data_IF_095994111648
#
_entry.id   IF_095994111648
#
_cell.length_a   1.000
_cell.length_b   1.000
_cell.length_c   1.000
_cell.angle_alpha   90.00
_cell.angle_beta   90.00
_cell.angle_gamma   90.00
#
_symmetry.space_group_name_H-M   'P 1'
#
loop_
_entity.id
_entity.type
_entity.pdbx_description
1 polymer ?
#
# COMPACT_ATOMS: atom_id res chain seq x y z
N UNK A 1 60.95 38.47 24.28
CA UNK A 1 62.17 37.13 23.73
C UNK A 1 61.48 36.05 23.12
N UNK A 2 61.04 36.18 21.75
CA UNK A 2 60.87 34.67 21.22
C UNK A 2 61.70 33.87 21.30
N UNK A 3 60.57 32.60 21.36
CA UNK A 3 61.22 31.40 20.63
C UNK A 3 60.42 30.29 20.10
N UNK A 4 60.42 30.34 18.62
CA UNK A 4 59.85 29.39 17.83
C UNK A 4 60.80 28.06 18.07
N UNK A 5 59.59 26.63 18.17
CA UNK A 5 60.35 25.61 18.33
C UNK A 5 58.68 24.82 17.83
N UNK A 6 58.93 23.70 17.49
CA UNK A 6 59.14 23.03 16.42
C UNK A 6 58.16 22.42 15.56
N UNK A 7 58.04 22.30 14.32
CA UNK A 7 57.31 20.98 13.71
C UNK A 7 58.18 19.50 13.75
N UNK A 8 57.51 18.83 13.51
CA UNK A 8 57.64 17.24 13.29
C UNK A 8 56.11 16.81 12.35
N UNK A 9 56.82 16.49 11.16
CA UNK A 9 56.61 15.49 10.66
C UNK A 9 55.35 14.45 9.97
N UNK A 10 54.80 15.18 9.25
CA UNK A 10 53.76 14.08 7.65
C UNK A 10 54.76 12.68 8.16
N UNK A 11 53.39 12.23 8.99
CA UNK A 11 52.50 10.45 8.62
C UNK A 11 52.62 10.23 7.60
N UNK A 12 52.77 9.52 7.00
CA UNK A 12 51.78 9.10 5.39
C UNK A 12 50.64 7.74 5.90
N UNK A 13 49.17 8.39 4.69
CA UNK A 13 48.41 7.12 5.02
C UNK A 13 49.02 5.78 4.80
N UNK A 14 49.00 4.91 5.94
CA UNK A 14 48.78 3.58 5.77
C UNK A 14 48.32 2.77 4.67
N UNK A 15 48.91 2.04 3.44
CA UNK A 15 48.28 1.76 2.40
C UNK A 15 47.13 0.56 2.75
N UNK A 16 46.29 0.34 2.71
CA UNK A 16 45.31 -0.93 3.42
C UNK A 16 45.38 -1.63 2.46
N UNK A 17 45.73 -3.08 2.14
CA UNK A 17 45.55 -4.18 1.56
C UNK A 17 44.07 -4.73 0.89
N UNK A 18 44.02 -4.19 -0.08
CA UNK A 18 42.97 -4.57 -1.17
C UNK A 18 42.44 -6.28 -1.00
N UNK A 19 41.52 -7.15 -0.18
CA UNK A 19 41.38 -8.59 -0.36
C UNK A 19 41.38 -9.16 -2.01
N UNK A 20 42.49 -9.92 -2.15
CA UNK A 20 42.64 -10.23 -3.39
C UNK A 20 41.33 -11.16 -3.48
N UNK A 21 40.51 -11.52 -4.29
CA UNK A 21 39.21 -12.11 -5.18
C UNK A 21 40.15 -13.41 -5.50
N UNK A 22 40.17 -14.32 -4.50
CA UNK A 22 40.26 -15.60 -4.79
C UNK A 22 38.94 -16.15 -5.75
N UNK A 23 39.27 -16.61 -6.82
CA UNK A 23 37.89 -17.04 -7.73
C UNK A 23 38.48 -18.50 -7.48
N UNK A 24 37.82 -19.32 -7.53
CA UNK A 24 37.95 -20.68 -7.60
C UNK A 24 37.56 -21.28 -9.05
N UNK A 25 38.22 -22.01 -10.02
CA UNK A 25 38.26 -22.56 -10.89
C UNK A 25 37.02 -23.02 -11.11
N UNK A 26 36.62 -22.93 -12.81
CA UNK A 26 35.68 -22.91 -13.24
C UNK A 26 35.29 -24.60 -13.50
N UNK A 27 34.17 -24.94 -12.33
CA UNK A 27 33.79 -26.28 -12.54
C UNK A 27 33.31 -26.52 -14.04
N UNK A 28 33.49 -27.24 -15.00
CA UNK A 28 33.35 -27.50 -15.97
C UNK A 28 31.93 -28.25 -15.84
N UNK A 29 30.68 -27.72 -15.51
CA UNK A 29 29.58 -28.65 -15.55
C UNK A 29 29.04 -29.10 -17.08
N UNK A 30 29.52 -30.68 -17.41
CA UNK A 30 28.88 -31.10 -18.46
C UNK A 30 27.20 -31.25 -18.24
N UNK A 31 26.82 -30.68 -18.74
CA UNK A 31 25.40 -30.55 -19.25
C UNK A 31 25.20 -32.27 -19.98
N UNK A 32 25.15 -32.51 -19.47
CA UNK A 32 24.48 -34.17 -19.95
C UNK A 32 23.13 -34.03 -20.13
N UNK A 33 23.00 -33.83 -21.79
CA UNK A 33 21.55 -33.54 -22.25
C UNK A 33 20.46 -34.52 -22.17
N UNK A 34 19.94 -34.14 -21.61
CA UNK A 34 18.65 -35.46 -21.12
C UNK A 34 17.77 -35.22 -21.83
N UNK A 35 16.99 -36.20 -22.81
CA UNK A 35 16.31 -36.31 -23.76
C UNK A 35 15.04 -35.77 -23.47
N UNK A 36 14.35 -34.81 -24.07
CA UNK A 36 13.11 -33.88 -23.89
C UNK A 36 12.40 -34.67 -24.21
N UNK A 37 11.36 -35.09 -23.18
CA UNK A 37 10.15 -35.77 -23.45
C UNK A 37 8.98 -35.70 -23.97
N UNK A 38 9.10 -36.74 -24.96
CA UNK A 38 7.68 -35.79 -26.04
C UNK A 38 6.53 -35.30 -25.04
N UNK A 39 5.75 -34.44 -26.50
CA UNK A 39 4.97 -33.44 -25.54
C UNK A 39 3.90 -34.79 -25.49
N UNK A 40 3.39 -34.60 -24.29
CA UNK A 40 2.18 -35.57 -23.89
C UNK A 40 0.64 -34.57 -24.64
N UNK A 41 0.37 -35.22 -25.37
CA UNK A 41 -0.87 -34.22 -25.81
C UNK A 41 -2.00 -34.08 -24.88
N UNK A 42 -1.98 -32.86 -24.73
CA UNK A 42 -2.73 -32.40 -24.01
C UNK A 42 -4.34 -32.67 -24.13
N UNK A 43 -4.89 -33.12 -22.59
CA UNK A 43 -6.68 -33.62 -22.77
C UNK A 43 -7.16 -32.37 -23.52
N UNK A 44 -8.38 -32.68 -24.31
CA UNK A 44 -9.07 -31.25 -24.99
C UNK A 44 -9.26 -30.33 -23.99
N UNK A 45 -9.09 -29.38 -24.01
CA UNK A 45 -9.95 -28.64 -23.01
C UNK A 45 -11.09 -28.72 -23.38
N UNK A 46 -11.90 -28.57 -22.76
CA UNK A 46 -13.55 -28.99 -22.47
C UNK A 46 -13.72 -27.40 -22.14
N UNK A 47 -14.11 -26.75 -23.51
CA UNK A 47 -14.64 -25.94 -23.60
C UNK A 47 -16.09 -25.31 -22.16
N UNK A 48 -15.56 -24.96 -21.53
CA UNK A 48 -16.14 -24.99 -20.15
C UNK A 48 -17.04 -24.10 -21.06
N UNK A 49 -18.25 -23.61 -21.40
CA UNK A 49 -19.34 -22.98 -21.63
C UNK A 49 -19.18 -21.92 -21.20
N UNK A 50 -18.76 -20.50 -21.39
CA UNK A 50 -18.99 -19.34 -21.19
C UNK A 50 -20.21 -19.19 -20.53
N UNK A 51 -20.32 -19.40 -19.00
CA UNK A 51 -21.71 -19.01 -17.79
C UNK A 51 -21.69 -17.84 -18.00
N UNK A 52 -22.72 -17.41 -18.79
CA UNK A 52 -23.06 -15.61 -19.34
C UNK A 52 -22.54 -14.96 -17.93
N UNK A 53 -21.38 -13.95 -17.52
CA UNK A 53 -21.28 -13.01 -16.71
C UNK A 53 -22.74 -12.66 -16.47
N UNK A 54 -23.42 -12.90 -15.37
CA UNK A 54 -24.30 -12.26 -14.80
C UNK A 54 -23.75 -10.97 -14.31
N UNK A 55 -23.93 -10.19 -15.16
CA UNK A 55 -24.34 -8.58 -14.88
C UNK A 55 -25.05 -7.89 -13.76
N UNK A 56 -25.61 -9.03 -13.29
CA UNK A 56 -26.58 -8.63 -11.91
C UNK A 56 -25.94 -7.16 -11.57
N UNK A 57 -26.39 -6.12 -11.31
CA UNK A 57 -26.40 -5.21 -10.68
C UNK A 57 -26.64 -5.64 -9.43
N UNK A 58 -25.13 -5.53 -8.56
CA UNK A 58 -25.13 -6.03 -7.16
C UNK A 58 -25.74 -5.49 -6.32
N UNK A 59 -27.08 -5.29 -6.22
CA UNK A 59 -27.87 -4.22 -5.42
C UNK A 59 -27.45 -4.33 -4.03
N UNK A 60 -26.63 -3.59 -3.51
CA UNK A 60 -26.50 -3.08 -2.29
C UNK A 60 -26.95 -3.84 -1.34
N UNK A 61 -26.90 -5.30 -1.06
CA UNK A 61 -27.54 -6.14 0.67
C UNK A 61 -27.39 -5.85 1.28
N UNK A 62 -28.08 -4.90 2.75
CA UNK A 62 -27.83 -4.53 3.80
C UNK A 62 -26.66 -5.72 4.29
N UNK A 63 -25.81 -5.31 4.99
CA UNK A 63 -25.20 -6.48 5.66
C UNK A 63 -26.13 -6.54 7.09
N UNK A 64 -25.92 -8.15 7.43
CA UNK A 64 -26.77 -8.42 8.40
C UNK A 64 -26.47 -7.66 9.52
N UNK A 65 -27.08 -7.83 10.50
CA UNK A 65 -26.85 -6.93 11.51
C UNK A 65 -25.40 -7.93 12.57
N UNK A 66 -25.53 -8.89 12.56
CA UNK A 66 -24.14 -9.75 12.94
C UNK A 66 -23.07 -9.25 12.35
N UNK A 67 -23.00 -9.10 10.92
CA UNK A 67 -21.67 -8.14 10.37
C UNK A 67 -21.91 -7.46 10.43
N UNK A 68 -22.27 -6.54 10.94
CA UNK A 68 -22.47 -4.90 11.12
C UNK A 68 -22.05 -4.93 12.35
N UNK A 69 -22.09 -5.90 13.27
CA UNK A 69 -21.50 -5.65 15.04
C UNK A 69 -19.76 -5.93 14.87
N UNK A 70 -19.74 -6.98 13.83
CA UNK A 70 -18.05 -7.61 13.97
C UNK A 70 -17.47 -6.34 13.14
N UNK A 71 -17.99 -5.47 12.20
CA UNK A 71 -17.60 -4.91 11.52
C UNK A 71 -17.05 -3.66 12.51
N UNK A 72 -17.86 -2.98 13.28
CA UNK A 72 -17.88 -1.90 13.97
C UNK A 72 -16.84 -2.52 15.15
N UNK A 73 -16.47 -3.36 15.65
CA UNK A 73 -15.51 -4.00 16.40
C UNK A 73 -14.27 -4.31 15.87
N UNK A 74 -13.81 -4.30 14.80
CA UNK A 74 -12.92 -3.96 13.97
C UNK A 74 -12.48 -2.82 13.99
N UNK A 75 -13.11 -2.15 13.67
CA UNK A 75 -12.80 -0.47 13.42
C UNK A 75 -12.60 0.49 14.93
N UNK A 76 -13.62 -0.10 16.06
CA UNK A 76 -13.30 0.10 17.22
C UNK A 76 -11.27 -0.33 17.54
N UNK A 77 -11.26 -1.62 16.96
CA UNK A 77 -9.84 -2.51 17.62
C UNK A 77 -8.59 -1.60 16.79
N UNK A 78 -9.12 -1.29 15.66
CA UNK A 78 -8.31 -0.31 14.78
C UNK A 78 -7.80 1.18 15.26
N UNK A 79 -9.03 1.88 15.80
CA UNK A 79 -8.60 3.02 16.12
C UNK A 79 -8.18 2.78 17.89
N UNK A 80 -8.22 1.72 18.36
CA UNK A 80 -7.16 1.34 19.74
C UNK A 80 -5.45 1.27 19.13
N UNK A 81 -5.76 0.08 18.46
CA UNK A 81 -4.13 -0.01 18.03
C UNK A 81 -3.28 1.25 17.19
N UNK A 82 -4.56 2.25 16.76
CA UNK A 82 -3.50 3.61 15.94
C UNK A 82 -3.01 4.30 17.09
N UNK A 83 -4.17 4.27 18.40
CA UNK A 83 -3.68 5.27 19.41
C UNK A 83 -2.56 4.72 21.06
N UNK A 84 -1.90 3.33 20.30
CA UNK A 84 -1.33 2.57 20.90
C UNK A 84 0.37 2.67 19.87
N UNK A 85 0.13 3.71 18.85
CA UNK A 85 1.09 3.51 17.89
C UNK A 85 1.52 2.67 17.11
N UNK A 86 0.43 1.56 17.21
CA UNK A 86 0.39 -0.19 16.05
C UNK A 86 0.00 0.18 14.71
N UNK A 87 -0.18 1.04 14.35
CA UNK A 87 -0.59 1.43 12.96
C UNK A 87 -0.60 0.41 11.65
N UNK A 88 0.25 -0.13 11.74
CA UNK A 88 0.50 -1.49 11.09
C UNK A 88 -0.66 -2.67 11.52
N UNK A 89 -0.86 -3.25 12.93
CA UNK A 89 -1.63 -3.67 13.22
C UNK A 89 -2.98 -2.92 12.78
N UNK A 90 -3.50 -2.00 12.78
CA UNK A 90 -4.69 -1.48 13.18
C UNK A 90 -5.03 -1.63 11.45
N UNK A 91 -3.79 -1.61 10.44
CA UNK A 91 -4.16 -1.37 8.76
C UNK A 91 -4.78 -3.47 8.81
N UNK A 92 -4.46 -4.10 9.62
CA UNK A 92 -4.50 -5.81 8.94
C UNK A 92 -6.48 -5.61 9.50
N UNK A 93 -6.36 -5.06 11.10
CA UNK A 93 -7.67 -5.18 11.09
C UNK A 93 -8.80 -4.42 10.78
N UNK A 94 -8.77 -3.32 9.59
CA UNK A 94 -9.54 -2.18 8.93
C UNK A 94 -9.49 -3.31 7.49
N UNK A 95 -8.81 -4.06 7.24
CA UNK A 95 -8.58 -4.72 6.01
C UNK A 95 -9.50 -6.23 6.11
N UNK A 96 -9.59 -6.94 7.30
CA UNK A 96 -10.75 -7.46 7.84
C UNK A 96 -12.13 -6.95 7.66
N UNK A 97 -12.02 -5.63 8.11
CA UNK A 97 -13.97 -5.22 8.36
C UNK A 97 -13.73 -4.43 6.46
N UNK A 98 -12.78 -4.35 5.93
CA UNK A 98 -12.97 -4.25 4.54
C UNK A 98 -13.69 -5.66 3.88
N UNK A 99 -13.53 -6.95 4.15
CA UNK A 99 -13.70 -8.31 3.10
C UNK A 99 -15.00 -8.74 3.85
N UNK A 100 -15.00 -7.64 4.96
CA UNK A 100 -16.69 -8.65 5.53
C UNK A 100 -17.63 -6.87 5.15
N UNK A 101 -17.35 -5.85 5.20
CA UNK A 101 -18.08 -4.37 4.71
C UNK A 101 -17.48 -3.70 3.33
N UNK A 102 -17.10 -4.58 2.13
CA UNK A 102 -16.57 -3.75 1.09
C UNK A 102 -17.02 -2.75 0.69
N UNK A 103 -18.01 -2.08 0.90
CA UNK A 103 -18.88 -0.91 1.05
C UNK A 103 -19.29 -0.03 1.54
N UNK A 104 -18.86 -0.38 2.83
CA UNK A 104 -18.97 0.82 4.01
C UNK A 104 -17.33 1.73 3.97
N UNK A 105 -18.30 3.02 3.68
CA UNK A 105 -17.34 4.07 3.21
C UNK A 105 -16.55 4.64 4.81
N UNK A 106 -16.65 4.04 6.06
CA UNK A 106 -16.51 4.52 7.66
C UNK A 106 -15.31 3.06 7.23
N UNK A 107 -14.71 2.23 6.63
CA UNK A 107 -13.84 1.67 6.47
C UNK A 107 -12.55 1.87 5.94
N UNK A 108 -13.43 2.43 4.24
CA UNK A 108 -12.26 3.30 3.45
C UNK A 108 -11.69 4.63 3.81
N UNK A 109 -12.62 5.52 4.67
CA UNK A 109 -11.90 6.40 5.39
C UNK A 109 -10.39 6.68 6.49
N UNK A 110 -10.91 5.00 7.12
CA UNK A 110 -10.05 4.86 8.48
C UNK A 110 -8.53 3.95 8.06
N UNK A 111 -8.50 3.51 6.19
CA UNK A 111 -7.69 2.99 5.90
C UNK A 111 -6.90 4.29 4.93
N UNK A 112 -7.61 5.02 4.00
CA UNK A 112 -6.96 5.86 4.28
C UNK A 112 -6.12 7.29 4.91
N UNK A 113 -6.73 6.96 6.49
CA UNK A 113 -5.87 8.15 6.96
C UNK A 113 -4.96 7.25 7.73
N UNK A 114 -5.15 6.23 8.03
CA UNK A 114 -3.90 4.82 8.21
C UNK A 114 -2.21 4.78 7.39
N UNK A 115 -2.81 5.06 6.34
CA UNK A 115 -2.23 5.07 4.90
C UNK A 115 -1.35 6.13 4.86
N UNK A 116 -2.01 6.85 5.26
CA UNK A 116 -1.51 8.46 5.38
C UNK A 116 -0.58 8.85 6.66
N UNK A 117 -0.74 8.54 7.77
CA UNK A 117 0.41 8.22 8.86
C UNK A 117 1.74 7.03 9.01
N UNK A 118 1.72 6.24 7.95
CA UNK A 118 2.29 5.21 7.34
C UNK A 118 3.32 5.94 6.50
N UNK A 119 3.07 6.94 5.61
CA UNK A 119 3.61 7.50 4.41
C UNK A 119 3.10 7.08 3.16
N UNK A 120 2.57 6.18 3.34
CA UNK A 120 1.55 5.30 2.16
C UNK A 120 0.84 6.30 0.82
N UNK A 121 1.02 7.71 0.92
CA UNK A 121 0.09 8.42 0.39
C UNK A 121 -0.71 8.29 -0.74
N UNK A 122 0.24 7.59 -1.47
CA UNK A 122 -0.70 7.02 -2.98
C UNK A 122 -1.76 5.63 -3.20
N UNK A 123 -1.34 5.09 -2.39
CA UNK A 123 -2.31 4.31 -1.59
C UNK A 123 -3.78 4.83 -0.50
N UNK A 124 -3.29 5.80 0.08
CA UNK A 124 -3.53 6.76 0.77
C UNK A 124 -4.99 7.25 -0.11
N UNK A 125 -4.71 7.70 -1.15
CA UNK A 125 -5.50 8.80 -2.64
C UNK A 125 -6.44 7.34 -3.01
N UNK A 126 -5.65 6.19 -3.46
CA UNK A 126 -6.80 5.79 -4.15
C UNK A 126 -7.65 5.01 -3.21
N UNK A 127 -7.44 4.56 -1.55
CA UNK A 127 -8.68 4.17 -0.55
C UNK A 127 -9.93 5.51 -1.36
N UNK A 128 -9.34 7.01 -0.93
CA UNK A 128 -10.25 8.09 -0.54
C UNK A 128 -10.82 7.84 -1.91
N UNK A 129 -10.72 8.04 -3.23
CA UNK A 129 -11.20 7.78 -4.40
C UNK A 129 -12.23 6.31 -4.23
N UNK A 130 -11.66 5.79 -4.04
CA UNK A 130 -12.69 4.34 -3.83
C UNK A 130 -13.86 4.65 -2.58
N UNK A 131 -13.44 5.56 -1.54
CA UNK A 131 -14.46 5.80 -0.52
C UNK A 131 -15.53 6.91 -1.22
N UNK A 132 -14.76 7.72 -2.06
CA UNK A 132 -15.95 8.50 -2.50
C UNK A 132 -17.12 8.11 -3.60
N UNK A 133 -16.75 6.87 -4.28
CA UNK A 133 -17.45 6.67 -5.45
C UNK A 133 -18.61 5.90 -4.61
N UNK A 134 -18.65 5.38 -3.04
CA UNK A 134 -19.71 4.26 -2.39
C UNK A 134 -20.80 5.70 -1.61
N UNK A 135 -20.16 7.15 -1.64
CA UNK A 135 -21.17 7.96 -0.97
C UNK A 135 -21.71 9.26 -2.06
N UNK A 136 -22.10 8.96 -3.10
CA UNK A 136 -22.46 9.83 -3.79
C UNK A 136 -23.44 11.04 -3.14
N UNK A 137 -24.28 10.51 -2.35
CA UNK A 137 -25.33 11.40 -1.99
C UNK A 137 -25.20 12.00 -0.72
N UNK A 138 -24.46 11.57 0.32
CA UNK A 138 -23.32 12.11 1.67
C UNK A 138 -22.59 13.10 1.66
N UNK A 139 -23.21 14.27 1.81
CA UNK A 139 -21.89 15.48 1.36
C UNK A 139 -21.10 15.11 2.83
N UNK A 140 -21.09 15.25 3.71
CA UNK A 140 -20.49 15.02 4.84
C UNK A 140 -19.37 14.08 5.23
N UNK A 141 -19.33 13.11 3.64
CA UNK A 141 -18.31 12.14 3.79
C UNK A 141 -17.94 12.31 2.36
N UNK A 142 -18.34 12.88 1.43
CA UNK A 142 -17.72 13.57 0.16
C UNK A 142 -16.47 14.93 1.06
N UNK A 143 -17.00 15.47 1.76
CA UNK A 143 -16.14 16.62 1.99
C UNK A 143 -15.16 15.83 2.56
N UNK A 144 -15.45 14.63 3.67
CA UNK A 144 -14.17 14.21 3.98
C UNK A 144 -13.60 13.40 3.37
N UNK A 145 -13.68 13.20 2.44
CA UNK A 145 -12.93 12.32 1.37
C UNK A 145 -11.91 13.22 0.33
N UNK A 146 -12.90 14.58 0.07
CA UNK A 146 -12.28 15.48 -0.57
C UNK A 146 -10.81 15.59 0.27
N UNK A 147 -10.92 16.23 1.71
CA UNK A 147 -9.71 16.71 2.20
C UNK A 147 -8.89 15.23 2.29
N UNK A 148 -9.31 13.89 2.26
CA UNK A 148 -8.09 13.26 1.99
C UNK A 148 -7.14 12.95 1.18
N UNK A 149 -8.02 13.00 -0.10
CA UNK A 149 -7.23 13.29 -1.06
C UNK A 149 -6.44 14.59 -0.97
N UNK A 150 -6.74 15.47 -1.04
CA UNK A 150 -6.11 16.64 -1.12
C UNK A 150 -4.75 16.20 0.03
N UNK A 151 -5.02 15.56 1.08
CA UNK A 151 -3.64 15.47 2.05
C UNK A 151 -2.88 14.82 1.33
N UNK A 152 -3.59 13.48 0.81
CA UNK A 152 -2.47 12.46 0.25
C UNK A 152 -1.45 13.08 -1.51
N UNK A 153 -2.29 14.24 -1.74
CA UNK A 153 -1.59 14.96 -3.19
C UNK A 153 -0.17 15.88 -2.51
N UNK A 154 -1.03 16.46 -1.79
CA UNK A 154 0.33 17.40 -1.25
C UNK A 154 1.25 16.65 -0.21
N UNK A 155 1.18 15.01 0.24
CA UNK A 155 2.60 14.34 0.42
C UNK A 155 2.86 13.88 -0.86
N UNK A 156 2.53 13.80 -1.64
CA UNK A 156 3.19 13.32 -2.92
C UNK A 156 3.65 14.44 -3.89
N UNK A 157 3.63 15.93 -3.21
CA UNK A 157 4.19 17.03 -4.18
C UNK A 157 2.98 17.47 -5.01
N UNK A 158 1.85 17.12 -5.27
CA UNK A 158 0.89 17.95 -6.54
C UNK A 158 0.24 18.33 -5.60
N UNK A 159 0.72 19.76 -5.92
CA UNK A 159 0.27 20.88 -5.47
C UNK A 159 -0.75 21.46 -6.02
N UNK A 160 -1.23 20.96 -7.62
CA UNK A 160 -2.26 21.33 -8.32
C UNK A 160 -3.50 20.63 -8.14
N UNK A 161 -2.91 19.28 -7.57
CA UNK A 161 -4.50 18.15 -7.43
C UNK A 161 -4.80 18.62 -5.96
N UNK A 162 -3.83 19.00 -5.31
CA UNK A 162 -4.40 19.31 -3.52
C UNK A 162 -5.10 20.55 -3.45
N UNK A 163 -4.57 21.69 -4.73
CA UNK A 163 -5.72 22.61 -4.71
C UNK A 163 -7.42 22.01 -5.53
N UNK A 164 -7.20 21.59 -6.35
CA UNK A 164 -8.16 21.12 -7.32
C UNK A 164 -9.18 20.13 -6.60
N UNK A 165 -8.55 19.60 -5.27
CA UNK A 165 -9.43 18.82 -4.14
C UNK A 165 -10.10 19.61 -2.88
N UNK A 166 -9.34 20.41 -2.59
CA UNK A 166 -9.59 21.96 -1.56
C UNK A 166 -10.84 22.55 -2.36
N UNK A 167 -10.92 22.71 -3.27
CA UNK A 167 -11.91 23.28 -3.88
C UNK A 167 -12.77 22.83 -4.04
N UNK A 168 -12.94 21.06 -4.54
CA UNK A 168 -14.26 20.12 -4.60
C UNK A 168 -14.38 20.10 -3.18
N UNK A 169 -13.83 19.98 -1.93
CA UNK A 169 -14.30 19.60 -0.98
C UNK A 169 -14.80 20.85 -0.33
N UNK A 170 -14.74 22.35 -0.95
CA UNK A 170 -15.50 23.12 -0.41
C UNK A 170 -16.96 22.79 -0.89
N UNK A 171 -17.46 22.46 -1.89
CA UNK A 171 -18.59 22.31 -2.52
C UNK A 171 -19.72 21.24 -1.68
N UNK A 172 -18.98 20.83 -0.45
CA UNK A 172 -20.05 19.84 0.33
C UNK A 172 -19.57 20.28 2.07
N UNK A 173 -19.21 21.52 2.22
CA UNK A 173 -19.54 21.93 3.50
C UNK A 173 -20.36 22.54 4.04
#
# INVERSE_FOLDING_TARGET
PVKVTDTPAVSAPAIIPTPQSDVPPKATVTITAQPIPKPIKAPPIVQAAAAPLVQGKVQARPLPASEQAVVEQLLADADQLKAQGKETQAVIQLQRAQRIAPRDPKVYARLAVLQLSLGEAARAEQLALKGLTLVPNKKTYQYYFWKLIGASRSHLGDSEGEAKAIVESAKYK
#
